data_IF_672312026267
#
_entry.id   IF_672312026267
#
_cell.length_a   1.000
_cell.length_b   1.000
_cell.length_c   1.000
_cell.angle_alpha   90.00
_cell.angle_beta   90.00
_cell.angle_gamma   90.00
#
_symmetry.space_group_name_H-M   'P 1'
#
loop_
_entity.id
_entity.type
_entity.pdbx_description
1 polymer ?
#
# COMPACT_ATOMS: atom_id res chain seq x y z
N UNK A 1 -3.85 4.73 5.24
CA UNK A 1 -3.19 3.58 4.60
C UNK A 1 -1.21 3.78 3.75
N UNK A 2 -1.14 4.99 4.31
CA UNK A 2 0.49 4.68 3.82
C UNK A 2 1.68 3.66 4.25
N UNK A 3 1.44 3.42 5.00
CA UNK A 3 2.76 2.97 5.79
C UNK A 3 2.77 1.11 4.97
N UNK A 4 1.89 0.64 4.33
CA UNK A 4 2.03 -0.82 4.09
C UNK A 4 2.53 -0.70 2.65
N UNK A 5 2.12 0.13 1.20
CA UNK A 5 3.13 -0.12 0.21
C UNK A 5 4.39 0.83 0.07
N UNK A 6 4.37 1.40 0.94
CA UNK A 6 5.83 1.94 1.37
C UNK A 6 6.98 1.09 2.16
N UNK A 7 6.08 0.20 2.74
CA UNK A 7 7.13 -0.70 3.74
C UNK A 7 7.34 -2.14 2.48
N UNK A 8 6.51 -2.34 1.84
CA UNK A 8 6.42 -2.86 0.13
C UNK A 8 7.52 -2.65 -0.53
N UNK A 9 7.03 -1.30 -0.83
CA UNK A 9 8.59 -0.36 -2.12
C UNK A 9 9.71 -0.81 -1.19
N UNK A 10 9.75 -0.27 0.19
CA UNK A 10 11.62 -0.79 1.29
C UNK A 10 11.90 -2.48 0.98
N UNK A 11 10.90 -3.03 1.31
CA UNK A 11 11.50 -4.25 0.91
C UNK A 11 12.14 -4.77 -0.62
N UNK A 12 11.68 -4.49 -1.61
CA UNK A 12 11.67 -4.43 -2.83
C UNK A 12 13.13 -3.90 -3.36
N UNK A 13 13.53 -2.36 -2.79
CA UNK A 13 14.57 -2.03 -2.68
C UNK A 13 16.00 -2.76 -2.01
N UNK A 14 15.17 -3.72 -0.92
CA UNK A 14 16.33 -4.29 0.04
C UNK A 14 16.95 -5.64 -0.91
N UNK A 15 15.86 -6.28 -1.56
CA UNK A 15 15.49 -7.43 -2.09
C UNK A 15 15.95 -7.46 -3.60
N UNK A 16 15.36 -6.79 -4.23
CA UNK A 16 16.00 -6.47 -5.59
C UNK A 16 14.84 -7.12 -6.52
N UNK A 17 15.84 -7.96 -7.18
CA UNK A 17 15.01 -8.86 -8.83
C UNK A 17 13.81 -9.95 -7.87
N UNK A 18 14.67 -10.75 -7.30
CA UNK A 18 13.92 -11.77 -6.34
C UNK A 18 13.24 -11.32 -5.29
N UNK A 19 12.38 -10.19 -5.12
CA UNK A 19 11.38 -9.57 -4.66
C UNK A 19 9.90 -9.67 -5.25
N UNK A 20 10.41 -9.48 -6.59
CA UNK A 20 9.46 -9.65 -8.25
C UNK A 20 8.92 -10.97 -8.28
N UNK A 21 9.56 -12.15 -8.06
CA UNK A 21 9.61 -13.53 -8.27
C UNK A 21 8.71 -14.52 -7.65
N UNK A 22 8.21 -15.01 -8.13
CA UNK A 22 7.74 -16.03 -7.32
C UNK A 22 7.82 -17.37 -6.30
N UNK A 23 9.22 -17.09 -6.46
CA UNK A 23 10.27 -17.56 -5.21
C UNK A 23 9.98 -16.64 -3.83
N UNK A 24 9.29 -16.11 -4.49
CA UNK A 24 9.43 -14.72 -2.65
C UNK A 24 8.13 -13.96 -2.66
N UNK A 25 7.50 -14.23 -1.87
CA UNK A 25 5.89 -13.82 -1.43
C UNK A 25 5.74 -12.14 -1.44
N UNK A 26 6.49 -11.74 -1.64
CA UNK A 26 7.04 -10.07 -1.68
C UNK A 26 6.01 -9.49 -2.39
N UNK A 27 5.83 -9.99 -3.86
CA UNK A 27 4.89 -9.72 -4.94
C UNK A 27 3.66 -10.12 -4.60
N UNK A 28 3.15 -10.68 -3.40
CA UNK A 28 1.71 -11.43 -2.99
C UNK A 28 1.07 -9.85 -1.83
N UNK A 29 2.16 -9.15 -1.29
CA UNK A 29 1.93 -8.56 -0.43
C UNK A 29 1.99 -7.12 -1.32
N UNK A 30 3.03 -7.04 -2.12
CA UNK A 30 2.67 -5.29 -2.93
C UNK A 30 1.40 -5.51 -3.41
N UNK A 31 0.83 -6.33 -4.16
CA UNK A 31 -0.67 -6.82 -4.74
C UNK A 31 -1.73 -6.40 -3.90
N UNK A 32 -1.88 -7.41 -3.03
CA UNK A 32 -2.69 -6.65 -1.74
C UNK A 32 -2.58 -5.81 -1.40
N UNK A 33 -1.75 -4.84 -0.74
CA UNK A 33 -1.72 -3.72 -0.54
C UNK A 33 -2.28 -2.83 -1.79
N UNK A 34 -2.01 -3.18 -3.20
CA UNK A 34 -2.53 -2.53 -4.04
C UNK A 34 -4.57 -2.71 -3.83
N UNK A 35 -4.53 -3.88 -3.92
CA UNK A 35 -6.23 -4.21 -3.83
C UNK A 35 -7.26 -3.40 -2.39
N UNK A 36 -6.31 -3.42 -1.98
CA UNK A 36 -6.90 -2.89 -0.30
C UNK A 36 -7.08 -0.86 -0.77
N UNK A 37 -5.61 -0.55 -1.40
CA UNK A 37 -5.73 1.02 -1.84
C UNK A 37 -7.11 0.77 -2.62
N UNK A 38 -7.19 0.02 -3.57
CA UNK A 38 -8.59 0.38 -4.81
C UNK A 38 -10.11 0.20 -3.48
N UNK A 39 -9.81 -0.73 -2.97
CA UNK A 39 -11.17 -1.26 -2.48
C UNK A 39 -11.85 -0.27 -1.21
N UNK A 40 -10.91 0.36 -0.45
CA UNK A 40 -11.23 0.90 0.05
C UNK A 40 -10.65 2.68 0.48
N UNK A 41 -9.68 3.13 -0.65
CA UNK A 41 -9.01 4.62 -0.87
C UNK A 41 -8.20 4.48 -0.34
N UNK A 42 -7.66 5.39 -0.97
CA UNK A 42 -6.09 5.92 -0.19
C UNK A 42 -6.02 6.79 0.85
N UNK A 43 -5.06 7.44 1.54
CA UNK A 43 -4.65 8.39 3.00
C UNK A 43 -5.56 9.62 2.41
N UNK A 44 -5.45 10.00 0.97
CA UNK A 44 -6.25 11.70 0.63
C UNK A 44 -7.58 10.90 0.91
N UNK A 45 -8.34 10.25 0.33
CA UNK A 45 -9.47 10.16 0.60
C UNK A 45 -10.32 9.48 2.07
N UNK A 46 -9.53 8.75 2.87
CA UNK A 46 -9.89 8.96 4.11
C UNK A 46 -9.58 10.57 5.03
N UNK A 47 -8.76 11.47 4.59
CA UNK A 47 -8.17 12.62 5.05
C UNK A 47 -9.67 13.22 4.48
N UNK A 48 -9.87 13.28 3.45
CA UNK A 48 -10.87 14.27 2.92
C UNK A 48 -12.39 14.16 3.92
N UNK A 49 -12.31 12.41 3.71
CA UNK A 49 -13.54 12.13 4.55
C UNK A 49 -13.83 12.33 6.29
N UNK A 50 -12.96 12.70 6.79
CA UNK A 50 -12.48 13.26 7.95
C UNK A 50 -12.72 14.85 8.18
N UNK A 51 -12.39 15.13 7.03
CA UNK A 51 -12.30 16.63 7.22
C UNK A 51 -13.61 16.86 7.18
N UNK A 52 -14.65 16.49 5.98
CA UNK A 52 -16.15 16.08 5.90
C UNK A 52 -16.51 15.80 7.48
N UNK A 53 -16.53 14.61 7.55
CA UNK A 53 -16.81 14.47 9.35
C UNK A 53 -16.37 15.35 10.28
N UNK A 54 -15.49 16.49 10.38
CA UNK A 54 -15.15 17.25 11.41
C UNK A 54 -15.54 18.74 11.23
N UNK A 55 -16.22 19.08 9.98
CA UNK A 55 -16.81 19.75 9.85
C UNK A 55 -16.04 20.90 9.18
N UNK A 56 -14.59 20.60 8.37
CA UNK A 56 -13.88 21.73 8.10
C UNK A 56 -13.51 21.52 6.48
#
# INVERSE_FOLDING_TARGET
SESYPRVCATAHQCHGAIGYTHEYDLHLWTRRATGQRLAFGDTKLHQETLADSAGL
#
